data_IF_802664589484
#
_entry.id   IF_802664589484
#
_cell.length_a   1.000
_cell.length_b   1.000
_cell.length_c   1.000
_cell.angle_alpha   90.00
_cell.angle_beta   90.00
_cell.angle_gamma   90.00
#
_symmetry.space_group_name_H-M   'P 1'
#
loop_
_entity.id
_entity.type
_entity.pdbx_description
1 polymer ?
#
# COMPACT_ATOMS: atom_id res chain seq x y z
N UNK A 1 -7.25 -0.86 7.06
CA UNK A 1 -7.02 -0.53 5.31
C UNK A 1 -6.41 0.67 5.40
N UNK A 2 -6.86 2.11 5.78
CA UNK A 2 -6.58 3.10 5.32
C UNK A 2 -4.67 3.48 6.33
N UNK A 3 -4.64 2.46 7.52
CA UNK A 3 -3.62 2.76 7.91
C UNK A 3 -2.45 1.94 6.69
N UNK A 4 -2.48 0.81 6.37
CA UNK A 4 -2.02 -0.05 5.45
C UNK A 4 -1.54 0.83 4.00
N UNK A 5 -2.32 1.64 3.88
CA UNK A 5 -2.07 3.19 2.85
C UNK A 5 -1.22 3.35 3.32
N UNK A 6 -1.27 4.03 3.97
CA UNK A 6 -0.55 5.20 4.77
C UNK A 6 1.07 4.52 5.11
N UNK A 7 1.28 3.70 4.95
CA UNK A 7 2.29 2.57 5.17
C UNK A 7 3.02 2.29 4.16
N UNK A 8 2.30 2.50 3.09
CA UNK A 8 2.70 2.08 1.67
C UNK A 8 2.32 0.79 1.27
N UNK A 9 2.02 -0.03 2.07
CA UNK A 9 1.50 -1.31 2.07
C UNK A 9 0.62 -1.82 1.38
N UNK A 10 -0.22 -0.88 0.66
CA UNK A 10 -1.76 -1.13 0.08
C UNK A 10 -1.82 0.36 -0.83
N UNK A 11 -2.48 -0.16 -2.07
CA UNK A 11 -2.68 0.46 -3.40
C UNK A 11 -3.58 1.69 -2.61
N UNK A 12 -3.61 2.67 -3.00
CA UNK A 12 -4.62 3.80 -2.73
C UNK A 12 -5.77 3.35 -3.14
N UNK A 13 -6.97 4.04 -2.52
CA UNK A 13 -7.96 3.66 -2.12
C UNK A 13 -8.46 2.15 -1.79
N UNK A 14 -7.93 1.25 -1.51
CA UNK A 14 -7.83 0.31 -0.53
C UNK A 14 -8.69 0.68 1.23
N UNK A 15 -8.92 1.83 1.65
CA UNK A 15 -8.81 2.34 2.66
C UNK A 15 -10.27 2.38 2.25
N UNK A 16 -10.98 2.80 1.76
CA UNK A 16 -12.31 3.60 1.12
C UNK A 16 -13.13 3.13 0.01
N UNK A 17 -12.49 2.33 -0.89
CA UNK A 17 -13.51 1.52 -1.79
C UNK A 17 -14.54 0.56 -1.14
N UNK A 18 -15.88 0.79 -1.55
CA UNK A 18 -16.90 -0.22 -1.27
C UNK A 18 -16.57 -1.28 -1.53
N UNK A 19 -16.61 -2.34 -1.05
CA UNK A 19 -16.70 -3.96 -1.10
C UNK A 19 -17.59 -4.05 -2.18
N UNK A 20 -18.78 -3.68 -2.41
CA UNK A 20 -19.72 -4.23 -3.59
C UNK A 20 -19.54 -3.25 -5.07
N UNK A 21 -18.90 -2.31 -5.02
CA UNK A 21 -18.58 -1.55 -6.01
C UNK A 21 -17.93 -1.99 -7.10
N UNK A 22 -18.49 -2.09 -8.21
CA UNK A 22 -17.16 -2.36 -9.71
C UNK A 22 -15.96 -1.47 -9.61
N UNK A 23 -15.71 -0.44 -9.58
CA UNK A 23 -14.67 -0.08 -9.14
C UNK A 23 -12.99 -1.00 -8.00
N UNK A 24 -13.59 -1.77 -7.02
CA UNK A 24 -12.69 -2.96 -6.46
C UNK A 24 -12.32 -3.77 -7.84
N UNK A 25 -12.80 -4.50 -8.37
CA UNK A 25 -12.41 -4.72 -9.42
C UNK A 25 -10.85 -4.58 -10.17
N UNK A 26 -10.74 -3.14 -10.53
CA UNK A 26 -9.89 -2.30 -11.00
C UNK A 26 -8.61 -2.50 -9.83
N UNK A 27 -8.85 -2.07 -8.84
CA UNK A 27 -8.08 -2.06 -7.93
C UNK A 27 -7.58 -3.84 -7.37
N UNK A 28 -7.69 -4.64 -7.49
CA UNK A 28 -7.55 -6.30 -7.64
C UNK A 28 -6.30 -6.07 -8.97
N UNK A 29 -7.26 -6.29 -10.01
CA UNK A 29 -6.07 -6.08 -11.28
C UNK A 29 -5.15 -5.29 -10.61
N UNK A 30 -5.09 -4.11 -10.50
CA UNK A 30 -3.54 -3.14 -10.57
C UNK A 30 -2.69 -3.54 -9.50
N UNK A 31 -3.59 -4.69 -8.31
CA UNK A 31 -2.78 -5.10 -7.33
C UNK A 31 -1.95 -6.16 -7.86
N UNK A 32 -2.47 -6.95 -8.53
CA UNK A 32 -2.02 -8.19 -9.35
C UNK A 32 -0.53 -7.74 -10.40
N UNK A 33 -0.89 -6.66 -11.05
CA UNK A 33 0.42 -5.91 -11.68
C UNK A 33 1.31 -5.47 -11.15
N UNK A 34 1.14 -4.44 -10.03
CA UNK A 34 1.80 -4.17 -8.67
C UNK A 34 2.76 -5.37 -8.54
N UNK A 35 2.04 -6.40 -7.89
CA UNK A 35 3.32 -7.26 -7.17
C UNK A 35 3.86 -8.04 -8.13
N UNK A 36 3.27 -8.59 -9.55
CA UNK A 36 4.61 -9.05 -10.54
C UNK A 36 5.85 -7.62 -10.86
N UNK A 37 5.17 -6.60 -11.07
CA UNK A 37 6.16 -5.23 -11.49
C UNK A 37 7.21 -5.16 -10.34
N UNK A 38 6.93 -5.13 -8.77
CA UNK A 38 7.77 -5.01 -7.85
C UNK A 38 8.73 -6.50 -7.53
N UNK A 39 8.37 -7.60 -8.21
CA UNK A 39 8.77 -9.16 -8.17
C UNK A 39 10.20 -8.66 -9.49
N UNK A 40 9.92 -7.93 -10.68
CA UNK A 40 10.72 -7.69 -11.77
C UNK A 40 11.95 -7.09 -11.21
N UNK A 41 11.54 -5.78 -10.59
CA UNK A 41 12.15 -4.90 -10.21
C UNK A 41 13.10 -5.54 -8.89
N UNK A 42 12.88 -6.59 -8.06
CA UNK A 42 13.84 -7.15 -7.33
C UNK A 42 14.48 -7.98 -8.10
N UNK A 43 13.97 -9.15 -8.65
CA UNK A 43 14.85 -10.20 -9.39
C UNK A 43 15.92 -9.56 -10.51
N UNK A 44 14.72 -8.79 -11.27
CA UNK A 44 16.02 -8.26 -12.51
C UNK A 44 16.54 -6.92 -12.48
N UNK A 45 16.01 -6.07 -11.33
CA UNK A 45 16.82 -4.60 -11.52
C UNK A 45 17.70 -4.80 -10.20
N UNK A 46 17.93 -6.01 -9.43
CA UNK A 46 18.51 -5.88 -7.73
C UNK A 46 17.72 -4.46 -7.33
N UNK A 47 16.84 -3.83 -7.40
CA UNK A 47 16.11 -2.88 -6.36
C UNK A 47 15.66 -3.45 -5.39
N UNK A 48 16.21 -3.68 -4.17
CA UNK A 48 15.99 -4.13 -2.65
C UNK A 48 14.77 -3.13 -2.29
N UNK A 49 14.73 -2.00 -2.78
CA UNK A 49 14.04 -0.87 -2.19
C UNK A 49 12.65 -0.85 -2.59
N UNK A 50 12.07 -2.06 -2.90
CA UNK A 50 10.78 -2.33 -3.07
C UNK A 50 10.29 -3.50 -1.64
N UNK A 51 11.18 -4.14 -1.28
CA UNK A 51 11.37 -5.33 -0.10
C UNK A 51 10.37 -4.44 0.98
N UNK A 52 9.24 -5.07 2.05
CA UNK A 52 8.70 -4.29 2.58
C UNK A 52 9.32 -4.14 3.48
N UNK A 53 9.66 -4.41 4.36
CA UNK A 53 11.31 -3.46 5.70
C UNK A 53 11.69 -2.02 5.31
N UNK A 54 12.07 -2.03 3.52
CA UNK A 54 12.37 -0.73 2.91
C UNK A 54 11.18 -0.20 2.80
N UNK A 55 10.16 -0.65 2.47
CA UNK A 55 8.64 0.47 2.20
C UNK A 55 8.39 0.90 3.72
N UNK A 56 7.76 -0.45 4.89
CA UNK A 56 7.57 -0.04 6.06
C UNK A 56 8.56 0.85 7.49
N UNK A 57 9.34 1.65 6.92
CA UNK A 57 10.28 2.12 7.49
C UNK A 57 9.43 3.16 8.65
N UNK A 58 10.57 3.76 9.85
CA UNK A 58 10.46 4.57 10.79
C UNK A 58 9.44 5.53 10.76
N UNK A 59 9.86 6.53 9.37
CA UNK A 59 8.58 7.54 8.52
C UNK A 59 7.36 7.23 7.85
N UNK A 60 6.95 6.06 7.75
CA UNK A 60 5.93 5.17 7.02
C UNK A 60 4.89 5.11 8.07
N UNK A 61 5.56 4.41 9.50
CA UNK A 61 4.59 4.11 10.88
C UNK A 61 4.65 5.97 11.29
N UNK A 62 5.41 6.82 11.19
CA UNK A 62 4.95 8.42 11.48
C UNK A 62 3.36 9.00 10.66
N UNK A 63 4.20 8.69 9.54
CA UNK A 63 2.73 8.39 8.76
C UNK A 63 1.25 8.47 9.02
N UNK A 64 1.56 7.06 9.24
CA UNK A 64 0.57 5.90 9.73
C UNK A 64 -0.29 6.61 10.82
N UNK A 65 0.81 6.92 11.94
CA UNK A 65 -0.13 7.72 12.96
C UNK A 65 -0.27 9.04 13.01
N UNK A 66 -0.29 10.05 12.09
CA UNK A 66 -0.10 11.01 12.26
C UNK A 66 -1.77 11.23 11.26
N UNK A 67 -1.67 10.19 10.40
CA UNK A 67 -3.30 9.82 9.66
C UNK A 67 -4.34 8.77 10.33
N UNK A 68 -3.74 8.52 11.71
CA UNK A 68 -4.43 7.97 12.54
C UNK A 68 -5.29 8.85 13.87
N UNK A 69 -4.62 9.73 14.15
CA UNK A 69 -5.13 10.82 15.25
C UNK A 69 -5.59 11.52 14.52
N UNK A 70 -5.02 12.11 12.73
CA UNK A 70 -6.61 13.00 11.98
C UNK A 70 -7.88 12.15 11.93
N UNK A 71 -7.96 11.47 11.80
CA UNK A 71 -9.04 10.65 11.51
C UNK A 71 -9.66 9.99 12.57
N UNK A 72 -9.31 10.41 14.11
CA UNK A 72 -10.07 10.29 14.95
C UNK A 72 -9.99 8.46 15.21
N UNK A 73 -9.23 8.32 14.90
CA UNK A 73 -8.68 6.85 15.05
C UNK A 73 -9.44 6.45 16.77
N UNK A 74 -9.61 4.65 16.54
CA UNK A 74 -10.47 3.96 17.91
C UNK A 74 -10.23 4.57 18.92
#
# INVERSE_FOLDING_TARGET
NCLTEAIGLSLPGNGSVLATHTARRALYEKAGETVVELTRRYYEQDDDSVLPRNIATHAAFENAMALDIAMGGS
#
